data_IF_949226327157
#
_entry.id   IF_949226327157
#
_cell.length_a   1.000
_cell.length_b   1.000
_cell.length_c   1.000
_cell.angle_alpha   90.00
_cell.angle_beta   90.00
_cell.angle_gamma   90.00
#
_symmetry.space_group_name_H-M   'P 1'
#
loop_
_entity.id
_entity.type
_entity.pdbx_description
1 polymer ?
#
# COMPACT_ATOMS: atom_id res chain seq x y z
N UNK A 1 -4.43 -2.42 23.55
CA UNK A 1 -5.38 -1.16 22.87
C UNK A 1 -5.43 -2.02 21.72
N UNK A 2 -6.08 -2.84 21.23
CA UNK A 2 -6.79 -2.82 19.89
C UNK A 2 -8.23 -3.30 19.52
N UNK A 3 -8.72 -2.73 18.06
CA UNK A 3 -10.37 -2.80 18.03
C UNK A 3 -10.52 -4.13 18.21
N UNK A 4 -11.51 -4.07 18.92
CA UNK A 4 -12.19 -5.31 19.56
C UNK A 4 -12.44 -5.90 18.31
N UNK A 5 -11.57 -7.39 18.02
CA UNK A 5 -12.15 -8.37 17.39
C UNK A 5 -13.88 -8.90 17.53
N UNK A 6 -14.85 -8.31 18.53
CA UNK A 6 -16.30 -8.62 18.33
C UNK A 6 -16.64 -7.69 17.41
N UNK A 7 -16.54 -6.20 17.30
CA UNK A 7 -17.04 -5.32 16.85
C UNK A 7 -16.89 -5.01 15.03
N UNK A 8 -15.60 -6.16 14.71
CA UNK A 8 -15.29 -6.18 13.00
C UNK A 8 -15.72 -7.77 12.58
N UNK A 9 -16.56 -7.77 12.30
CA UNK A 9 -17.16 -9.21 10.92
C UNK A 9 -16.58 -8.91 10.16
N UNK A 10 -16.09 -10.20 9.08
CA UNK A 10 -15.90 -10.03 7.91
C UNK A 10 -16.98 -10.65 7.20
N UNK A 11 -17.78 -10.22 6.01
CA UNK A 11 -18.32 -10.79 5.46
C UNK A 11 -18.44 -12.07 4.48
N UNK A 12 -17.13 -11.53 3.88
CA UNK A 12 -16.24 -12.56 2.82
C UNK A 12 -14.87 -12.98 3.40
N UNK A 13 -14.09 -13.09 2.67
CA UNK A 13 -12.90 -13.56 2.94
C UNK A 13 -12.33 -14.82 1.54
N UNK A 14 -11.48 -14.15 1.17
CA UNK A 14 -10.45 -15.28 0.16
C UNK A 14 -10.76 -14.89 -0.83
N UNK A 15 -11.86 -14.30 -1.11
CA UNK A 15 -12.60 -14.10 -2.69
C UNK A 15 -11.74 -14.18 -4.25
N UNK A 16 -12.40 -14.84 -5.19
CA UNK A 16 -11.90 -15.24 -6.30
C UNK A 16 -11.74 -13.97 -7.21
N UNK A 17 -10.81 -13.33 -7.64
CA UNK A 17 -11.48 -12.43 -8.76
C UNK A 17 -11.80 -12.92 -9.98
N UNK A 18 -12.83 -12.26 -10.92
CA UNK A 18 -13.73 -12.82 -11.86
C UNK A 18 -13.16 -11.61 -12.53
N UNK A 19 -12.38 -11.90 -14.01
CA UNK A 19 -12.54 -10.90 -15.04
C UNK A 19 -13.58 -11.39 -16.01
N UNK A 20 -14.40 -10.64 -16.53
CA UNK A 20 -15.58 -10.44 -16.81
C UNK A 20 -14.56 -10.22 -18.76
N UNK A 21 -15.62 -11.01 -19.45
CA UNK A 21 -15.42 -11.17 -20.70
C UNK A 21 -16.93 -10.80 -20.96
N UNK A 22 -17.02 -10.10 -22.04
CA UNK A 22 -17.68 -9.84 -23.60
C UNK A 22 -19.38 -10.91 -23.87
N UNK A 23 -18.04 -12.43 -23.68
CA UNK A 23 -18.92 -13.51 -24.60
C UNK A 23 -19.75 -14.32 -23.32
N UNK A 24 -19.69 -13.67 -21.86
CA UNK A 24 -20.22 -13.93 -20.94
C UNK A 24 -19.35 -15.55 -20.41
N UNK A 25 -18.22 -15.89 -20.72
CA UNK A 25 -17.09 -16.94 -20.95
C UNK A 25 -15.97 -16.46 -19.73
N UNK A 26 -16.17 -16.00 -18.49
CA UNK A 26 -15.43 -15.49 -17.73
C UNK A 26 -14.22 -15.95 -16.92
N UNK A 27 -13.58 -15.35 -17.15
CA UNK A 27 -12.51 -16.24 -15.97
C UNK A 27 -12.28 -15.55 -14.56
N UNK A 28 -12.17 -17.25 -14.04
CA UNK A 28 -12.36 -17.37 -12.74
C UNK A 28 -10.98 -17.23 -11.60
N UNK A 29 -10.17 -16.83 -11.13
CA UNK A 29 -8.64 -16.26 -10.24
C UNK A 29 -8.84 -16.74 -8.87
N UNK A 30 -8.67 -18.05 -8.86
CA UNK A 30 -8.70 -18.34 -6.91
C UNK A 30 -6.77 -17.94 -7.12
N UNK A 31 -6.43 -18.64 -5.74
CA UNK A 31 -5.40 -18.76 -5.11
C UNK A 31 -4.25 -19.70 -6.08
N UNK A 32 -4.31 -20.50 -6.36
CA UNK A 32 -3.86 -21.25 -7.13
C UNK A 32 -4.24 -21.88 -8.79
N UNK A 33 -5.50 -21.72 -8.99
CA UNK A 33 -6.30 -22.27 -9.60
C UNK A 33 -7.15 -20.96 -10.89
N UNK A 34 -7.15 -21.28 -12.13
CA UNK A 34 -7.53 -20.66 -12.84
C UNK A 34 -8.59 -21.81 -13.61
N UNK A 35 -9.90 -20.71 -13.79
CA UNK A 35 -11.23 -21.41 -14.34
C UNK A 35 -11.62 -20.88 -15.47
N UNK A 36 -12.45 -21.21 -16.80
CA UNK A 36 -13.25 -20.38 -17.68
C UNK A 36 -12.25 -20.10 -18.51
N UNK A 37 -12.91 -19.00 -19.54
CA UNK A 37 -12.54 -18.22 -20.61
C UNK A 37 -11.45 -18.64 -21.68
N UNK A 38 -11.79 -20.49 -21.65
CA UNK A 38 -10.71 -20.99 -22.73
C UNK A 38 -8.84 -21.14 -21.89
N UNK A 39 -9.06 -21.05 -20.81
CA UNK A 39 -7.88 -20.95 -20.30
C UNK A 39 -6.56 -22.13 -20.56
N UNK A 40 -5.71 -21.76 -21.12
CA UNK A 40 -4.42 -23.20 -22.06
C UNK A 40 -4.27 -23.61 -20.52
N UNK A 41 -3.84 -24.88 -20.93
CA UNK A 41 -2.52 -25.74 -19.95
C UNK A 41 -1.40 -25.12 -19.45
N UNK A 42 -1.14 -24.41 -20.60
CA UNK A 42 0.00 -23.91 -20.42
C UNK A 42 0.41 -22.34 -19.51
N UNK A 43 -0.99 -21.79 -19.78
CA UNK A 43 -1.01 -20.43 -19.12
C UNK A 43 -1.22 -20.86 -17.27
N UNK A 44 -1.75 -21.84 -17.26
CA UNK A 44 -2.34 -22.70 -16.28
C UNK A 44 -0.69 -22.86 -15.23
N UNK A 45 -0.12 -23.67 -16.04
CA UNK A 45 1.23 -24.07 -15.47
C UNK A 45 2.39 -22.99 -15.44
N UNK A 46 1.91 -21.66 -16.43
CA UNK A 46 2.41 -20.74 -16.35
C UNK A 46 2.47 -19.53 -14.77
N UNK A 47 1.08 -19.68 -14.73
CA UNK A 47 0.63 -19.11 -13.39
C UNK A 47 0.98 -19.52 -12.05
N UNK A 48 0.88 -20.54 -12.51
CA UNK A 48 1.40 -21.71 -10.82
C UNK A 48 3.27 -21.07 -10.55
N UNK A 49 3.58 -21.22 -11.84
CA UNK A 49 5.26 -20.91 -11.91
C UNK A 49 5.53 -19.26 -11.54
N UNK A 50 4.58 -18.07 -12.08
CA UNK A 50 4.62 -17.37 -11.95
C UNK A 50 4.63 -17.10 -10.76
N UNK A 51 3.27 -17.05 -9.99
CA UNK A 51 3.00 -16.89 -8.46
C UNK A 51 4.20 -17.56 -7.24
N UNK A 52 5.00 -18.53 -8.01
CA UNK A 52 6.05 -19.15 -6.85
C UNK A 52 6.91 -18.19 -7.28
N UNK A 53 7.22 -18.01 -7.89
CA UNK A 53 8.52 -16.85 -8.44
C UNK A 53 7.88 -15.33 -7.26
N UNK A 54 6.80 -14.72 -7.40
CA UNK A 54 6.50 -13.62 -6.64
C UNK A 54 6.01 -13.86 -5.20
N UNK A 55 6.14 -15.24 -4.73
CA UNK A 55 5.99 -15.14 -3.06
C UNK A 55 7.64 -15.90 -2.99
N UNK A 56 8.70 -15.75 -3.55
CA UNK A 56 10.00 -15.42 -3.45
C UNK A 56 10.26 -13.87 -2.95
N UNK A 57 9.65 -12.98 -3.70
CA UNK A 57 10.33 -11.84 -3.50
C UNK A 57 9.31 -11.38 -2.14
N UNK A 58 8.28 -11.75 -2.09
CA UNK A 58 7.24 -11.36 -1.13
C UNK A 58 8.04 -11.84 0.06
N UNK A 59 8.34 -12.97 0.45
CA UNK A 59 9.13 -13.70 1.21
C UNK A 59 10.33 -12.40 1.77
N UNK A 60 10.61 -12.00 1.12
CA UNK A 60 11.87 -11.07 1.05
C UNK A 60 11.63 -9.54 0.89
N UNK A 61 10.85 -9.43 0.75
CA UNK A 61 10.47 -7.83 1.05
C UNK A 61 9.57 -8.09 2.69
N UNK A 62 8.95 -9.11 3.14
CA UNK A 62 8.47 -9.18 4.31
C UNK A 62 9.54 -9.03 5.70
N UNK A 63 10.49 -9.50 5.05
CA UNK A 63 11.46 -9.38 6.05
C UNK A 63 12.13 -7.80 6.45
N UNK A 64 11.88 -7.27 5.07
CA UNK A 64 12.67 -5.93 5.30
C UNK A 64 11.67 -5.01 5.78
N UNK A 65 10.39 -5.15 5.75
CA UNK A 65 9.13 -4.14 6.18
C UNK A 65 9.19 -4.01 7.84
N UNK A 66 9.12 -5.76 8.42
CA UNK A 66 8.90 -6.17 9.65
C UNK A 66 10.31 -5.15 10.19
N UNK A 67 11.25 -4.83 9.73
CA UNK A 67 12.57 -3.95 10.51
C UNK A 67 12.33 -2.28 9.93
N UNK A 68 12.74 -1.47 11.05
CA UNK A 68 12.89 -0.53 10.43
C UNK A 68 13.62 -0.38 9.31
N UNK A 69 13.63 0.44 8.31
CA UNK A 69 14.41 1.10 7.11
C UNK A 69 15.96 1.56 8.65
N UNK A 70 16.49 1.04 7.88
CA UNK A 70 18.44 1.32 8.27
C UNK A 70 18.85 3.07 7.77
N UNK A 71 19.36 3.90 8.42
CA UNK A 71 19.89 5.23 8.14
C UNK A 71 21.03 4.91 7.04
N UNK A 72 21.05 5.30 5.77
CA UNK A 72 22.17 5.03 4.85
C UNK A 72 23.20 5.66 5.33
N UNK A 73 22.91 7.28 5.60
CA UNK A 73 23.77 8.40 5.74
C UNK A 73 24.28 8.58 7.08
N UNK A 74 23.65 8.38 8.18
CA UNK A 74 24.03 8.25 9.77
C UNK A 74 23.52 7.13 10.56
N UNK A 75 24.56 5.58 9.89
CA UNK A 75 24.27 4.56 10.47
C UNK A 75 24.93 4.34 11.51
N UNK A 76 24.08 4.17 12.86
CA UNK A 76 24.86 3.51 14.30
C UNK A 76 25.10 1.69 13.86
N UNK A 77 25.89 1.49 14.61
CA UNK A 77 26.21 -0.28 14.96
C UNK A 77 24.90 -1.13 14.93
N UNK A 78 23.47 -0.87 15.01
CA UNK A 78 22.28 -1.08 14.77
C UNK A 78 21.77 -1.12 13.26
N UNK A 79 21.93 -0.34 12.87
CA UNK A 79 21.90 0.33 11.12
C UNK A 79 22.74 -0.74 10.39
N UNK A 80 23.86 -1.11 10.87
CA UNK A 80 25.32 -1.94 9.74
C UNK A 80 24.86 -3.11 9.99
N UNK A 81 24.08 -3.65 11.56
CA UNK A 81 23.57 -5.02 11.21
C UNK A 81 22.58 -5.56 10.81
N UNK A 82 21.77 -4.64 10.67
CA UNK A 82 20.13 -4.65 9.77
C UNK A 82 20.48 -4.59 8.12
N UNK A 83 21.75 -3.65 7.91
CA UNK A 83 22.45 -3.80 5.95
C UNK A 83 22.64 -5.26 6.07
N UNK A 84 23.88 -5.82 7.19
CA UNK A 84 24.21 -6.98 6.98
C UNK A 84 23.60 -7.79 6.35
N UNK A 85 22.18 -8.07 7.60
CA UNK A 85 21.20 -9.04 7.46
C UNK A 85 20.20 -9.19 6.24
N UNK A 86 20.26 -7.59 5.34
CA UNK A 86 19.52 -7.33 4.52
C UNK A 86 20.32 -7.93 3.27
N UNK A 87 21.43 -7.62 3.49
CA UNK A 87 22.59 -8.02 2.47
C UNK A 87 22.61 -9.93 2.21
N UNK A 88 22.74 -10.19 3.62
CA UNK A 88 22.72 -11.68 3.54
C UNK A 88 21.13 -12.20 2.73
N UNK A 89 20.29 -12.00 3.15
CA UNK A 89 18.98 -12.21 2.70
C UNK A 89 19.40 -11.95 1.37
N UNK A 90 19.15 -10.88 0.52
CA UNK A 90 19.78 -10.60 -0.81
C UNK A 90 20.51 -11.80 -1.62
N UNK A 91 21.46 -11.92 -0.67
CA UNK A 91 22.63 -12.87 -1.14
C UNK A 91 21.86 -14.42 -1.14
N UNK A 92 21.09 -14.82 -0.33
CA UNK A 92 20.49 -15.95 -0.39
C UNK A 92 19.28 -16.52 -1.18
N UNK A 93 18.78 -15.29 -2.02
CA UNK A 93 18.00 -15.19 -3.16
C UNK A 93 19.04 -15.65 -3.92
N UNK A 94 19.80 -15.78 -4.48
CA UNK A 94 20.61 -16.70 -5.42
C UNK A 94 20.64 -15.25 -6.57
N UNK A 95 21.37 -15.75 -7.33
CA UNK A 95 21.98 -14.46 -8.49
C UNK A 95 20.96 -14.67 -9.65
N UNK A 96 20.06 -15.47 -10.17
CA UNK A 96 18.96 -15.65 -10.63
C UNK A 96 18.21 -14.46 -10.45
N UNK A 97 17.20 -15.37 -8.93
CA UNK A 97 15.97 -14.39 -8.66
C UNK A 97 16.31 -13.14 -8.09
N UNK A 98 17.36 -12.97 -7.84
CA UNK A 98 18.05 -11.18 -7.35
C UNK A 98 18.72 -10.80 -8.57
N UNK A 99 18.59 -10.87 -9.99
CA UNK A 99 18.49 -10.70 -11.08
C UNK A 99 17.26 -10.11 -11.56
N UNK A 100 16.22 -11.05 -12.06
CA UNK A 100 15.02 -11.16 -11.95
C UNK A 100 14.03 -9.40 -11.06
N UNK A 101 14.40 -9.72 -9.61
CA UNK A 101 14.10 -8.65 -8.43
C UNK A 101 14.48 -7.43 -8.98
N UNK A 102 16.17 -7.19 -9.55
CA UNK A 102 16.34 -5.85 -10.18
C UNK A 102 15.35 -5.55 -11.35
N UNK A 103 15.85 -6.84 -12.29
CA UNK A 103 14.47 -6.29 -13.60
C UNK A 103 13.09 -5.73 -13.45
N UNK A 104 12.41 -6.56 -11.86
CA UNK A 104 11.14 -6.17 -11.68
C UNK A 104 11.14 -5.01 -11.01
N UNK A 105 12.12 -4.19 -10.59
CA UNK A 105 12.00 -3.10 -10.17
C UNK A 105 11.30 -1.39 -11.07
N UNK A 106 12.28 -2.08 -12.56
CA UNK A 106 12.20 -1.25 -13.90
C UNK A 106 11.71 -1.60 -14.78
N UNK A 107 10.86 -2.53 -14.76
CA UNK A 107 9.93 -2.72 -15.66
C UNK A 107 8.72 -2.42 -15.47
N UNK A 108 7.94 -3.06 -16.37
CA UNK A 108 6.01 -2.53 -16.16
C UNK A 108 5.23 -3.53 -16.16
N UNK A 109 4.15 -3.59 -15.57
CA UNK A 109 3.53 -5.06 -14.96
C UNK A 109 2.71 -5.63 -16.91
N UNK A 110 2.46 -4.97 -17.73
CA UNK A 110 2.07 -4.88 -19.10
C UNK A 110 3.26 -6.19 -19.95
N UNK A 111 4.84 -5.25 -19.85
CA UNK A 111 5.55 -6.20 -20.17
C UNK A 111 5.94 -7.64 -19.78
N UNK A 112 5.66 -7.27 -18.09
CA UNK A 112 5.61 -8.92 -17.70
C UNK A 112 4.58 -9.95 -17.41
N UNK A 113 3.16 -9.59 -18.19
CA UNK A 113 2.27 -10.09 -18.67
C UNK A 113 1.95 -10.58 -19.80
N UNK A 114 3.05 -10.31 -21.20
CA UNK A 114 2.86 -10.42 -22.54
C UNK A 114 4.27 -11.42 -22.45
N UNK A 115 5.18 -11.61 -21.62
CA UNK A 115 6.18 -12.16 -21.40
C UNK A 115 5.98 -13.70 -20.54
N UNK A 116 4.92 -14.02 -19.76
CA UNK A 116 4.26 -15.29 -18.81
C UNK A 116 3.19 -15.85 -19.44
N UNK A 117 1.95 -14.86 -19.99
CA UNK A 117 1.09 -15.47 -20.65
C UNK A 117 0.16 -15.48 -22.26
N UNK A 118 -0.27 -15.93 -22.33
CA UNK A 118 -1.09 -15.79 -23.71
C UNK A 118 -2.51 -15.61 -23.73
N UNK A 119 -3.47 -15.46 -22.60
CA UNK A 119 -4.68 -14.95 -22.25
C UNK A 119 -4.96 -13.95 -21.98
N UNK A 120 -5.67 -12.86 -22.54
CA UNK A 120 -5.67 -11.22 -22.25
C UNK A 120 -6.74 -10.95 -20.91
N UNK A 121 -7.96 -11.89 -20.89
CA UNK A 121 -8.72 -11.54 -19.53
C UNK A 121 -7.66 -11.50 -18.66
N UNK A 122 -6.70 -12.97 -18.35
CA UNK A 122 -5.44 -13.38 -17.48
C UNK A 122 -4.63 -11.64 -17.01
N UNK A 123 -4.01 -11.73 -18.01
CA UNK A 123 -2.95 -10.86 -18.19
C UNK A 123 -3.89 -8.73 -17.75
N UNK A 124 -5.16 -8.64 -18.23
CA UNK A 124 -5.80 -7.59 -17.91
C UNK A 124 -5.92 -7.68 -16.27
N UNK A 125 -6.62 -8.73 -15.66
CA UNK A 125 -6.74 -9.27 -14.37
C UNK A 125 -5.42 -8.93 -13.48
N UNK A 126 -4.61 -9.32 -13.98
CA UNK A 126 -3.35 -8.99 -12.91
C UNK A 126 -2.65 -7.94 -13.19
N UNK A 127 -2.97 -7.25 -14.44
CA UNK A 127 -2.19 -5.67 -14.59
C UNK A 127 -3.56 -4.85 -13.68
N UNK A 128 -4.38 -4.97 -13.53
CA UNK A 128 -5.54 -4.35 -13.14
C UNK A 128 -5.11 -4.14 -11.12
N UNK A 129 -4.89 -5.35 -10.90
CA UNK A 129 -4.41 -5.98 -9.23
C UNK A 129 -3.26 -5.07 -8.98
N UNK A 130 -2.43 -5.00 -9.64
CA UNK A 130 -1.12 -4.51 -9.84
C UNK A 130 -1.01 -2.50 -9.70
N UNK A 131 -1.76 -2.49 -10.18
CA UNK A 131 -2.32 -0.80 -10.37
C UNK A 131 -3.49 -0.21 -9.23
N UNK A 132 -3.71 -1.03 -8.36
CA UNK A 132 -5.29 -0.63 -7.30
C UNK A 132 -4.26 0.55 -6.50
N UNK A 133 -4.79 1.49 -5.75
CA UNK A 133 -4.06 2.17 -4.74
C UNK A 133 -2.93 3.59 -5.42
N UNK A 134 -2.91 3.28 -7.12
CA UNK A 134 -2.08 3.82 -7.64
C UNK A 134 -2.56 4.72 -8.82
N UNK A 135 -2.16 5.92 -9.33
CA UNK A 135 -2.42 6.89 -10.39
C UNK A 135 -1.28 6.44 -11.81
N UNK A 136 -1.23 4.98 -11.73
CA UNK A 136 0.11 4.60 -12.88
C UNK A 136 -0.43 3.71 -13.63
N UNK A 137 -0.51 3.61 -14.92
CA UNK A 137 -0.93 2.75 -16.04
C UNK A 137 -0.19 1.65 -16.35
N UNK A 138 -0.71 0.69 -16.90
CA UNK A 138 -0.26 -1.19 -16.55
C UNK A 138 1.79 -0.63 -17.49
N UNK A 139 1.49 -0.07 -17.85
CA UNK A 139 3.20 0.28 -18.82
C UNK A 139 3.62 1.56 -18.09
N UNK A 140 3.19 2.02 -17.33
CA UNK A 140 3.93 2.97 -16.34
C UNK A 140 5.69 1.49 -15.37
N UNK A 141 6.42 2.43 -15.42
CA UNK A 141 7.95 1.88 -14.76
C UNK A 141 7.26 1.39 -13.49
N UNK A 142 7.79 0.34 -12.67
CA UNK A 142 7.76 0.05 -11.08
C UNK A 142 6.04 -0.33 -10.68
N UNK A 143 5.55 -0.66 -12.06
CA UNK A 143 4.18 -1.28 -11.38
C UNK A 143 4.20 -2.82 -11.24
N UNK A 144 5.06 -3.36 -11.26
CA UNK A 144 5.02 -4.89 -11.11
C UNK A 144 5.25 -4.88 -9.53
N UNK A 145 5.64 -3.76 -8.56
CA UNK A 145 6.34 -3.70 -7.27
C UNK A 145 4.44 -3.36 -6.61
N UNK A 146 3.70 -3.08 -7.49
CA UNK A 146 2.31 -2.73 -6.69
C UNK A 146 1.47 -4.47 -7.05
N UNK A 147 1.69 -5.52 -7.52
CA UNK A 147 0.99 -6.54 -7.46
C UNK A 147 1.93 -6.86 -6.03
N UNK A 148 3.22 -6.96 -6.08
CA UNK A 148 4.31 -7.65 -5.30
C UNK A 148 3.71 -7.32 -3.75
N UNK A 149 3.48 -6.25 -3.99
CA UNK A 149 3.11 -5.15 -2.49
C UNK A 149 2.15 -6.01 -2.29
N UNK A 150 1.05 -6.36 -2.49
CA UNK A 150 -0.38 -6.59 -2.79
C UNK A 150 -0.44 -8.78 -2.32
N UNK A 151 0.41 -9.11 -3.11
CA UNK A 151 0.05 -10.70 -3.08
C UNK A 151 1.24 -10.91 -1.40
N UNK A 152 1.86 -9.52 -1.12
CA UNK A 152 2.54 -9.62 0.88
C UNK A 152 1.52 -10.13 1.40
N UNK A 153 0.14 -10.27 1.15
CA UNK A 153 -0.60 -10.28 2.04
C UNK A 153 -0.88 -11.65 2.38
N UNK A 154 -0.33 -13.04 1.47
CA UNK A 154 -0.66 -14.13 1.73
C UNK A 154 0.61 -14.45 2.64
N UNK A 155 1.33 -14.10 2.98
CA UNK A 155 1.87 -14.06 3.92
C UNK A 155 1.62 -13.68 5.71
N UNK A 156 1.12 -12.68 5.19
CA UNK A 156 -0.03 -12.35 6.65
C UNK A 156 -1.63 -13.81 6.42
N UNK A 157 -1.35 -14.69 5.69
CA UNK A 157 -2.76 -15.15 6.01
C UNK A 157 -3.83 -14.69 5.19
N UNK A 158 -4.03 -13.89 4.28
CA UNK A 158 -4.83 -13.07 3.57
C UNK A 158 -4.67 -13.73 1.92
N UNK A 159 -5.10 -14.56 1.42
CA UNK A 159 -5.54 -15.22 0.35
C UNK A 159 -6.40 -14.65 -1.08
N UNK A 160 -6.94 -13.51 -0.59
CA UNK A 160 -7.06 -12.51 -1.43
C UNK A 160 -8.37 -11.31 -0.90
N UNK A 161 -9.41 -10.47 -1.39
CA UNK A 161 -9.88 -9.76 -0.96
C UNK A 161 -11.10 -10.24 0.13
N UNK A 162 -11.29 -9.11 1.00
CA UNK A 162 -12.15 -9.53 2.26
C UNK A 162 -13.10 -8.00 1.99
N UNK A 163 -14.27 -8.57 2.48
CA UNK A 163 -15.20 -7.64 2.64
C UNK A 163 -15.76 -7.84 3.97
N UNK A 164 -15.55 -6.83 4.52
CA UNK A 164 -16.12 -5.85 6.19
C UNK A 164 -17.86 -5.84 6.08
N UNK A 165 -17.88 -6.68 6.96
CA UNK A 165 -19.40 -6.67 7.00
C UNK A 165 -20.16 -5.43 7.55
N UNK A 166 -20.74 -4.62 7.06
CA UNK A 166 -21.52 -3.04 7.21
C UNK A 166 -20.42 -2.23 6.09
N UNK A 167 -19.66 -2.82 5.73
CA UNK A 167 -18.70 -1.89 4.27
C UNK A 167 -17.37 -0.94 5.35
N UNK A 168 -16.85 -0.39 4.61
CA UNK A 168 -15.87 0.36 4.82
C UNK A 168 -15.75 1.01 5.86
N UNK A 169 -17.35 2.08 5.91
CA UNK A 169 -17.75 2.80 7.42
C UNK A 169 -17.58 2.04 8.44
N UNK A 170 -18.11 1.29 8.40
CA UNK A 170 -17.65 -0.18 9.57
C UNK A 170 -16.26 -0.13 10.36
N UNK A 171 -15.10 -0.05 9.42
CA UNK A 171 -13.95 0.40 10.08
C UNK A 171 -13.50 1.20 11.02
N UNK A 172 -14.54 2.90 10.10
CA UNK A 172 -14.14 3.99 10.99
C UNK A 172 -14.57 4.10 11.87
N UNK A 173 -15.86 3.81 12.25
CA UNK A 173 -16.88 3.49 13.19
C UNK A 173 -16.51 2.68 14.42
N UNK A 174 -15.63 1.38 13.81
CA UNK A 174 -14.79 0.74 15.32
C UNK A 174 -13.40 1.66 15.62
N UNK A 175 -12.68 2.17 14.74
CA UNK A 175 -11.70 2.86 15.50
C UNK A 175 -11.88 3.88 16.32
N UNK A 176 -12.83 4.42 15.42
CA UNK A 176 -13.25 5.99 16.49
C UNK A 176 -14.05 5.57 18.27
N UNK A 177 -14.77 3.98 18.01
CA UNK A 177 -15.50 3.81 19.52
C UNK A 177 -14.08 3.27 20.05
N UNK A 178 -12.92 2.67 19.76
CA UNK A 178 -11.64 2.52 20.12
C UNK A 178 -11.22 3.18 20.96
N UNK A 179 -10.83 4.66 19.80
CA UNK A 179 -10.31 5.74 20.46
C UNK A 179 -11.79 6.70 21.62
N UNK A 180 -12.85 6.71 21.70
CA UNK A 180 -13.59 7.19 22.34
C UNK A 180 -13.74 6.04 23.75
N UNK A 181 -13.05 5.16 23.47
CA UNK A 181 -12.97 4.05 25.16
C UNK A 181 -11.48 4.31 25.35
N UNK A 182 -10.54 5.19 24.46
CA UNK A 182 -9.40 5.27 24.92
C UNK A 182 -9.22 6.35 25.83
N UNK A 183 -10.56 7.53 26.05
CA UNK A 183 -10.42 8.77 26.34
C UNK A 183 -9.98 9.77 25.22
N UNK A 184 -10.38 9.71 23.70
CA UNK A 184 -10.54 10.58 22.85
C UNK A 184 -11.29 11.42 23.08
N UNK A 185 -11.11 12.73 22.95
CA UNK A 185 -12.19 13.55 21.97
C UNK A 185 -12.37 13.60 20.44
N UNK A 186 -13.71 13.00 20.06
CA UNK A 186 -13.80 13.38 18.62
C UNK A 186 -14.52 14.29 17.90
N UNK A 187 -14.14 15.49 17.68
CA UNK A 187 -15.25 16.32 17.14
C UNK A 187 -15.28 16.01 15.64
N UNK A 188 -16.44 15.96 15.11
CA UNK A 188 -16.66 16.80 13.56
C UNK A 188 -17.42 17.71 13.30
N UNK A 189 -17.64 17.77 11.98
CA UNK A 189 -17.80 19.00 10.86
C UNK A 189 -17.09 20.48 11.88
N UNK A 190 -16.20 20.39 12.34
CA UNK A 190 -15.35 21.72 12.53
C UNK A 190 -14.14 21.58 12.15
N UNK A 191 -13.88 22.55 10.38
CA UNK A 191 -12.70 22.06 9.79
C UNK A 191 -11.30 22.86 10.32
N UNK A 192 -10.01 22.25 10.54
CA UNK A 192 -8.98 22.95 10.99
C UNK A 192 -8.32 24.19 9.73
N UNK A 193 -8.62 25.23 9.98
CA UNK A 193 -7.97 26.60 8.74
C UNK A 193 -6.63 26.82 9.48
N UNK A 194 -6.00 26.64 10.33
CA UNK A 194 -4.67 26.96 10.43
C UNK A 194 -3.87 25.94 11.52
N UNK A 195 -3.02 25.43 11.51
CA UNK A 195 -2.08 24.69 12.45
C UNK A 195 -1.24 26.44 13.11
N UNK A 196 -0.77 26.20 14.23
CA UNK A 196 -0.52 27.92 14.67
C UNK A 196 0.89 27.04 14.98
N UNK A 197 1.73 28.27 14.79
CA UNK A 197 3.23 28.12 14.71
C UNK A 197 4.19 29.25 15.27
N UNK A 198 4.80 29.08 16.01
CA UNK A 198 5.90 30.13 16.98
C UNK A 198 6.78 29.51 17.08
N UNK A 199 8.01 30.56 16.09
CA UNK A 199 8.85 30.17 16.36
C UNK A 199 9.55 28.61 15.79
N UNK A 200 9.24 28.34 14.47
CA UNK A 200 9.50 26.64 13.76
C UNK A 200 8.75 25.97 14.96
N UNK A 201 7.91 26.37 15.88
CA UNK A 201 7.17 24.79 17.01
C UNK A 201 5.90 25.16 16.25
N UNK A 202 4.90 24.24 16.16
CA UNK A 202 3.26 23.87 16.30
C UNK A 202 2.93 24.30 17.48
N UNK A 203 1.89 25.27 17.99
CA UNK A 203 1.35 25.39 19.23
C UNK A 203 0.22 25.01 19.40
N UNK A 204 -0.39 24.66 18.76
CA UNK A 204 -2.26 24.49 18.27
C UNK A 204 -2.70 24.75 17.11
N UNK A 205 -4.09 24.72 16.83
CA UNK A 205 -4.55 24.75 15.85
C UNK A 205 -5.79 25.63 16.05
N UNK A 206 -6.22 26.40 14.82
CA UNK A 206 -7.19 27.40 14.91
C UNK A 206 -8.44 26.67 13.68
N UNK A 207 -10.16 26.45 14.09
CA UNK A 207 -10.89 25.84 13.72
C UNK A 207 -11.54 26.98 12.50
N UNK A 208 -12.38 26.67 12.24
CA UNK A 208 -13.29 27.46 10.94
C UNK A 208 -14.46 28.67 12.08
N UNK A 209 -14.80 28.19 13.31
CA UNK A 209 -15.61 29.10 13.83
C UNK A 209 -14.95 29.94 14.56
N UNK A 210 -13.57 30.12 14.52
CA UNK A 210 -13.25 31.07 15.36
C UNK A 210 -12.26 30.29 16.77
N UNK A 211 -12.85 29.04 17.07
CA UNK A 211 -11.87 28.20 18.52
C UNK A 211 -10.21 27.98 18.16
N UNK A 212 -9.97 28.08 19.20
CA UNK A 212 -8.37 27.47 19.23
C UNK A 212 -7.70 26.83 20.38
N UNK A 213 -7.51 25.56 19.74
CA UNK A 213 -6.88 24.34 20.95
C UNK A 213 -5.42 24.30 20.50
N UNK A 214 -4.68 24.62 22.10
CA UNK A 214 -3.47 24.92 22.02
C UNK A 214 -2.82 22.73 22.93
N UNK A 215 -1.82 22.77 21.81
CA UNK A 215 -1.45 21.79 21.78
C UNK A 215 0.40 21.48 21.35
N UNK A 216 0.64 20.67 22.26
CA UNK A 216 2.48 20.80 22.28
C UNK A 216 3.00 19.92 20.91
N UNK A 217 1.89 19.53 20.52
CA UNK A 217 1.98 18.29 19.55
C UNK A 217 0.65 17.99 18.34
N UNK A 218 1.10 18.62 17.12
CA UNK A 218 0.05 18.25 16.43
C UNK A 218 0.27 17.27 15.11
N UNK A 219 -0.61 16.34 14.76
CA UNK A 219 -0.39 15.39 13.83
C UNK A 219 -1.42 15.74 12.90
N UNK A 220 -0.91 16.00 11.49
CA UNK A 220 -2.04 15.99 10.50
C UNK A 220 -2.10 15.04 9.80
N UNK A 221 -3.41 14.17 9.74
CA UNK A 221 -3.73 13.27 8.63
C UNK A 221 -4.41 13.68 7.02
N UNK A 222 -3.98 15.14 7.23
CA UNK A 222 -4.83 15.70 5.69
C UNK A 222 -3.87 15.70 4.68
N UNK A 223 -4.13 15.52 3.97
CA UNK A 223 -2.87 15.02 2.67
C UNK A 223 -1.91 16.45 2.82
N UNK A 224 -0.66 16.12 2.09
CA UNK A 224 0.40 17.24 2.70
C UNK A 224 0.07 18.38 1.57
N UNK A 225 -0.68 18.18 0.54
CA UNK A 225 -0.93 19.38 -0.12
C UNK A 225 -1.93 20.93 0.70
N UNK A 226 -3.05 20.04 1.31
CA UNK A 226 -3.58 20.89 2.26
C UNK A 226 -2.83 21.40 3.74
N UNK A 227 -2.27 20.49 3.92
CA UNK A 227 -1.47 20.06 5.63
C UNK A 227 -0.34 21.20 5.07
N UNK A 228 0.47 21.84 4.35
CA UNK A 228 1.69 22.55 4.34
C UNK A 228 0.96 23.74 3.59
N UNK A 229 0.50 23.83 2.18
CA UNK A 229 0.02 24.64 1.87
C UNK A 229 -0.93 25.73 2.65
N UNK A 230 -2.05 24.89 2.82
CA UNK A 230 -3.28 26.16 3.25
C UNK A 230 -3.34 25.89 4.60
N UNK A 231 -2.92 24.66 5.73
CA UNK A 231 -2.68 24.34 7.25
C UNK A 231 -1.82 25.38 7.76
N UNK A 232 -0.65 25.33 7.80
CA UNK A 232 0.78 25.72 7.80
C UNK A 232 0.80 26.78 7.29
N UNK A 233 0.58 26.83 6.00
CA UNK A 233 1.29 27.90 4.94
C UNK A 233 2.96 27.78 4.53
N UNK A 234 3.33 27.49 2.97
CA UNK A 234 4.38 27.76 2.60
C UNK A 234 5.43 28.59 3.33
N UNK A 235 5.32 29.54 4.04
CA UNK A 235 6.31 30.13 4.52
C UNK A 235 7.06 29.52 5.91
N UNK A 236 6.51 28.52 6.68
CA UNK A 236 6.73 28.45 7.58
C UNK A 236 7.23 27.16 7.59
N UNK A 237 7.88 26.58 6.60
CA UNK A 237 8.64 24.82 6.06
C UNK A 237 9.62 25.64 5.27
N UNK A 238 10.72 24.20 5.20
CA UNK A 238 11.95 24.83 4.49
C UNK A 238 11.39 24.61 2.71
N UNK A 239 12.14 25.57 1.96
CA UNK A 239 12.47 25.75 1.15
C UNK A 239 12.29 24.39 0.11
N UNK A 240 12.80 23.27 0.39
CA UNK A 240 13.01 22.20 -0.48
C UNK A 240 11.92 21.37 -0.18
N UNK A 241 10.86 21.41 0.77
CA UNK A 241 9.47 20.47 1.12
C UNK A 241 8.55 21.75 0.56
N UNK A 242 8.49 22.62 0.48
CA UNK A 242 7.43 24.02 -0.07
C UNK A 242 7.72 23.88 -1.55
N UNK A 243 9.13 23.67 -2.52
CA UNK A 243 9.27 23.37 -3.63
C UNK A 243 8.52 21.70 -4.06
N UNK A 244 8.31 20.97 -3.34
CA UNK A 244 7.65 19.46 -3.56
C UNK A 244 6.57 19.35 -2.96
N UNK A 245 5.34 20.26 -2.76
CA UNK A 245 4.14 20.49 -2.12
C UNK A 245 3.28 21.51 -3.28
N UNK A 246 4.17 22.40 -3.56
CA UNK A 246 3.99 23.32 -4.74
C UNK A 246 2.68 22.44 -5.51
N UNK A 247 2.02 23.08 -5.95
CA UNK A 247 0.50 22.70 -7.31
C UNK A 247 1.92 22.69 -8.46
N UNK A 248 1.98 22.00 -9.16
CA UNK A 248 2.36 22.25 -10.65
C UNK A 248 0.81 22.95 -11.30
N UNK A 249 1.32 23.91 -11.29
CA UNK A 249 0.27 25.04 -12.66
C UNK A 249 0.41 24.80 -13.48
#
# INVERSE_FOLDING_TARGET
>A
MGINRSTLELAARDLSTIALAEDGNHLTISRHKLEGAGISEDDQKAFIAFNKQINKFCKLLDGAFKRRAPKLVEGNLTDRITLAKLGLGMKMLGKEDMSDLMRLALINIYDVMEENFDNELLKGAISLDSLLGSHMGPRSPNTVYGYIYRQMGEAYGYHGPAVVKGGMGAVGDALADSARKSGVDIEMGTPVININVDIDRATGVTLSDGRIFNAQIVVSNADPKTTFNKLVGLANIEAGVARRVKPCE
#
